data_IF_046464675229
#
_entry.id   IF_046464675229
#
_cell.length_a   1.000
_cell.length_b   1.000
_cell.length_c   1.000
_cell.angle_alpha   90.00
_cell.angle_beta   90.00
_cell.angle_gamma   90.00
#
_symmetry.space_group_name_H-M   'P 1'
#
loop_
_entity.id
_entity.type
_entity.pdbx_description
1 polymer ?
#
# COMPACT_ATOMS: atom_id res chain seq x y z
N UNK A 1 -31.70 -24.36 -6.44
CA UNK A 1 -30.18 -24.99 -6.99
C UNK A 1 -29.71 -24.02 -5.83
N UNK A 2 -29.18 -24.71 -4.32
CA UNK A 2 -28.82 -24.05 -3.47
C UNK A 2 -27.36 -24.57 -4.13
N UNK A 3 -26.44 -23.50 -3.90
CA UNK A 3 -25.12 -23.63 -3.78
C UNK A 3 -24.07 -22.35 -3.31
N UNK A 4 -24.05 -21.43 -2.59
CA UNK A 4 -23.06 -20.17 -2.37
C UNK A 4 -23.40 -20.20 -0.58
N UNK A 5 -22.53 -21.03 0.54
CA UNK A 5 -22.15 -20.55 1.42
C UNK A 5 -20.51 -20.51 1.78
N UNK A 6 -20.15 -19.93 -0.01
CA UNK A 6 -18.45 -19.45 0.24
C UNK A 6 -18.35 -18.95 2.06
N UNK A 7 -16.94 -19.67 2.44
CA UNK A 7 -16.91 -19.81 3.53
C UNK A 7 -16.72 -18.19 4.40
N UNK A 8 -17.52 -17.81 4.75
CA UNK A 8 -17.59 -16.11 6.08
C UNK A 8 -16.77 -15.94 6.41
N UNK A 9 -15.31 -16.11 6.51
CA UNK A 9 -13.81 -15.53 6.31
C UNK A 9 -13.07 -15.81 5.09
N UNK A 10 -13.20 -16.47 4.30
CA UNK A 10 -12.01 -16.40 3.41
C UNK A 10 -12.03 -15.61 2.36
N UNK A 11 -10.59 -14.33 1.79
CA UNK A 11 -11.06 -13.75 0.94
C UNK A 11 -10.75 -14.56 -0.26
N UNK A 12 -11.86 -13.80 -1.33
CA UNK A 12 -12.01 -14.79 -2.72
C UNK A 12 -10.75 -14.05 -3.03
N UNK A 13 -9.77 -14.97 -4.43
CA UNK A 13 -8.31 -15.51 -4.64
C UNK A 13 -8.19 -14.43 -4.97
N UNK A 14 -9.13 -13.23 -5.94
CA UNK A 14 -8.45 -11.82 -5.85
C UNK A 14 -8.83 -10.95 -4.93
N UNK A 15 -9.27 -11.03 -4.09
CA UNK A 15 -9.13 -10.02 -3.32
C UNK A 15 -8.03 -10.54 -2.21
N UNK A 16 -7.92 -11.73 -2.23
CA UNK A 16 -6.46 -12.03 -1.58
C UNK A 16 -5.06 -11.55 -2.33
N UNK A 17 -5.45 -11.67 -3.61
CA UNK A 17 -3.95 -10.73 -4.57
C UNK A 17 -3.64 -9.63 -4.45
N UNK A 18 -4.75 -8.70 -4.20
CA UNK A 18 -4.60 -7.70 -3.80
C UNK A 18 -4.33 -7.45 -3.06
N UNK A 19 -4.97 -7.66 -1.96
CA UNK A 19 -4.64 -7.19 -0.20
C UNK A 19 -2.83 -7.62 0.23
N UNK A 20 -2.06 -8.69 -0.72
CA UNK A 20 -1.23 -9.20 -0.63
C UNK A 20 -0.16 -7.97 -1.72
N UNK A 21 -0.59 -7.08 -2.85
CA UNK A 21 -0.24 -6.57 -3.07
C UNK A 21 0.09 -5.10 -2.69
N UNK A 22 -0.83 -4.74 -1.68
CA UNK A 22 -0.84 -3.50 -1.08
C UNK A 22 -0.40 -3.41 -0.16
N UNK A 23 -0.04 -4.77 0.98
CA UNK A 23 1.09 -5.01 1.61
C UNK A 23 2.56 -5.14 1.62
N UNK A 24 2.49 -5.61 0.00
CA UNK A 24 3.64 -5.50 -0.25
C UNK A 24 4.32 -4.17 -0.39
N UNK A 25 3.17 -3.39 -1.00
CA UNK A 25 3.56 -1.78 -1.44
C UNK A 25 4.35 -1.27 -0.16
N UNK A 26 3.25 -1.29 0.81
CA UNK A 26 3.02 -0.47 2.00
C UNK A 26 4.33 -0.83 3.04
N UNK A 27 4.85 -2.22 2.98
CA UNK A 27 6.20 -2.45 3.36
C UNK A 27 7.31 -1.67 3.05
N UNK A 28 7.25 -1.54 1.47
CA UNK A 28 8.42 -1.02 0.39
C UNK A 28 8.50 0.55 0.27
N UNK A 29 7.56 1.39 0.41
CA UNK A 29 6.74 2.26 1.12
C UNK A 29 7.77 2.95 2.83
N UNK A 30 7.71 2.25 3.89
CA UNK A 30 8.22 1.91 4.92
C UNK A 30 9.76 1.91 4.66
N UNK A 31 10.15 1.49 4.03
CA UNK A 31 11.59 0.83 3.37
C UNK A 31 12.07 2.26 3.20
N UNK A 32 11.63 2.88 2.18
CA UNK A 32 11.92 3.68 1.50
C UNK A 32 12.19 4.88 2.16
N UNK A 33 11.48 5.13 3.34
CA UNK A 33 11.28 6.19 4.12
C UNK A 33 12.07 6.16 5.06
N UNK A 34 13.00 5.03 5.70
CA UNK A 34 14.38 4.51 6.78
C UNK A 34 15.58 5.38 5.59
N UNK A 35 15.51 5.61 4.23
CA UNK A 35 16.55 6.02 3.96
C UNK A 35 16.66 7.74 3.99
N UNK A 36 15.47 8.41 4.45
CA UNK A 36 15.63 9.64 4.47
C UNK A 36 16.37 9.88 5.55
N UNK A 37 16.72 11.30 5.95
CA UNK A 37 17.44 11.92 6.90
C UNK A 37 17.03 11.63 8.16
N UNK A 38 17.48 11.52 9.61
CA UNK A 38 17.18 11.49 10.05
C UNK A 38 16.03 12.04 11.05
N UNK A 39 15.79 13.41 10.69
CA UNK A 39 15.32 14.72 10.82
C UNK A 39 14.00 14.21 10.58
N UNK A 40 14.04 13.69 9.29
CA UNK A 40 12.44 13.78 8.69
C UNK A 40 11.89 12.35 8.40
N UNK A 41 12.75 11.17 9.22
CA UNK A 41 12.71 10.06 8.81
C UNK A 41 11.44 9.72 9.47
N UNK A 42 10.96 9.98 10.69
CA UNK A 42 10.11 9.88 11.40
C UNK A 42 8.55 10.29 11.18
N UNK A 43 8.61 12.09 10.49
CA UNK A 43 7.76 12.52 9.52
C UNK A 43 7.29 11.69 8.44
N UNK A 44 7.84 11.39 7.73
CA UNK A 44 8.04 10.86 6.58
C UNK A 44 7.48 8.90 6.81
N UNK A 45 7.96 8.41 7.50
CA UNK A 45 7.35 7.40 8.12
C UNK A 45 5.62 7.23 8.05
N UNK A 46 5.71 8.21 8.88
CA UNK A 46 4.22 8.43 9.83
C UNK A 46 3.10 9.27 8.56
N UNK A 47 3.70 9.73 7.73
CA UNK A 47 2.93 10.11 6.50
C UNK A 47 2.36 8.80 5.45
N UNK A 48 3.34 7.99 5.19
CA UNK A 48 3.31 6.92 4.42
C UNK A 48 1.91 6.32 5.60
N UNK A 49 2.12 5.60 6.99
CA UNK A 49 1.38 5.26 7.11
C UNK A 49 -0.46 6.07 6.71
N UNK A 50 -0.39 7.41 7.37
CA UNK A 50 -1.87 8.02 7.39
C UNK A 50 -2.28 7.74 5.90
N UNK A 51 -1.71 7.41 4.60
CA UNK A 51 -1.90 7.69 3.49
C UNK A 51 -2.60 6.25 3.30
N UNK A 52 -2.31 5.27 3.75
CA UNK A 52 -2.63 3.60 3.47
C UNK A 52 -3.72 3.61 4.89
N UNK A 53 -3.34 4.65 5.70
CA UNK A 53 -5.31 4.48 6.92
C UNK A 53 -6.22 4.94 6.13
N UNK A 54 -5.74 6.03 5.12
CA UNK A 54 -7.22 7.03 4.53
C UNK A 54 -7.98 5.81 3.68
N UNK A 55 -7.36 4.60 3.18
CA UNK A 55 -8.19 4.08 2.40
C UNK A 55 -8.34 2.50 3.11
N UNK A 56 -8.48 1.95 4.28
CA UNK A 56 -8.28 0.96 4.66
C UNK A 56 -9.42 -0.06 4.74
N UNK A 57 -10.60 0.95 4.33
CA UNK A 57 -11.73 0.27 4.30
C UNK A 57 -12.28 0.38 2.78
N UNK A 58 -11.79 0.85 2.17
CA UNK A 58 -11.74 0.75 0.52
C UNK A 58 -12.23 -1.11 -0.14
N UNK A 59 -13.29 -1.12 -0.63
CA UNK A 59 -13.66 -2.72 -1.22
C UNK A 59 -13.76 -2.89 -2.37
N UNK A 60 -14.14 -1.55 -3.20
CA UNK A 60 -14.23 -1.63 -4.66
C UNK A 60 -12.80 -2.09 -5.28
N UNK A 61 -12.88 -3.36 -6.06
CA UNK A 61 -11.39 -3.95 -6.31
C UNK A 61 -11.18 -2.71 -7.73
N UNK A 62 -11.55 -1.84 -8.40
CA UNK A 62 -11.34 -0.82 -9.76
C UNK A 62 -10.38 -0.07 -8.49
N UNK A 63 -10.64 0.46 -7.62
CA UNK A 63 -10.52 1.74 -6.39
C UNK A 63 -9.30 1.13 -6.20
N UNK A 64 -8.96 -0.02 -5.45
CA UNK A 64 -7.97 -0.42 -4.88
C UNK A 64 -6.18 -0.92 -6.11
N UNK A 65 -7.04 -1.58 -7.21
CA UNK A 65 -6.15 -1.46 -8.44
C UNK A 65 -5.21 0.28 -8.89
N UNK A 66 -6.50 1.20 -8.90
CA UNK A 66 -5.91 2.45 -9.21
C UNK A 66 -5.19 3.21 -7.99
N UNK A 67 -5.73 2.60 -6.60
CA UNK A 67 -4.32 2.93 -5.77
C UNK A 67 -3.12 2.14 -5.69
N UNK A 68 -3.60 1.29 -6.09
CA UNK A 68 -1.72 0.75 -6.22
C UNK A 68 -0.98 1.01 -7.28
N UNK A 69 -1.60 1.36 -8.32
CA UNK A 69 -0.95 2.05 -10.02
C UNK A 69 0.08 3.18 -8.67
N UNK A 70 -1.35 4.07 -8.43
CA UNK A 70 -0.77 5.68 -7.72
C UNK A 70 -0.10 5.50 -6.93
N UNK A 71 -0.03 4.90 -5.93
CA UNK A 71 1.13 4.35 -5.16
C UNK A 71 2.17 3.74 -5.41
N UNK A 72 2.18 2.90 -6.44
CA UNK A 72 3.58 2.69 -7.08
C UNK A 72 4.65 3.61 -7.92
N UNK A 73 3.90 4.19 -8.51
CA UNK A 73 3.93 5.74 -8.75
C UNK A 73 5.22 6.58 -7.79
N UNK A 74 3.94 7.04 -6.67
CA UNK A 74 4.27 8.17 -5.88
C UNK A 74 5.80 7.25 -5.29
N UNK A 75 5.93 6.26 -5.15
CA UNK A 75 6.69 5.39 -4.18
C UNK A 75 8.22 5.35 -5.23
N UNK A 76 7.83 5.23 -6.23
CA UNK A 76 8.70 5.71 -7.54
C UNK A 76 9.98 6.90 -7.30
N UNK A 77 8.56 7.92 -7.30
CA UNK A 77 9.39 9.02 -7.27
C UNK A 77 9.73 9.48 -6.58
N UNK A 78 9.40 9.18 -4.93
CA UNK A 78 9.92 8.75 -3.63
C UNK A 78 10.93 8.82 -3.38
N UNK A 79 11.65 7.07 -4.13
CA UNK A 79 12.78 6.78 -4.39
C UNK A 79 14.23 7.71 -5.07
N UNK A 80 13.46 7.88 -6.12
CA UNK A 80 14.09 9.03 -6.91
C UNK A 80 14.69 10.18 -6.24
N UNK A 81 13.46 10.99 -5.22
CA UNK A 81 14.07 12.00 -4.47
C UNK A 81 14.92 12.02 -3.50
N UNK A 82 14.65 10.70 -2.69
CA UNK A 82 15.73 10.39 -1.82
C UNK A 82 17.37 9.83 -2.14
N UNK A 83 17.25 9.46 -3.04
CA UNK A 83 18.28 8.62 -3.93
C UNK A 83 19.21 10.51 -4.47
N UNK A 84 18.44 11.51 -4.33
CA UNK A 84 19.30 12.56 -5.21
C UNK A 84 19.89 13.00 -3.71
N UNK A 85 19.28 12.80 -2.37
CA UNK A 85 19.02 13.73 -1.25
C UNK A 85 21.06 12.64 -0.12
N UNK A 86 20.84 11.37 -0.74
CA UNK A 86 22.12 11.31 -0.63
C UNK A 86 23.35 11.06 -1.48
#
# INVERSE_FOLDING_TARGET
MSGRRALAGALDLRSFILRSQVLGLYRDALRAARQAPLESRAELRQQVRNEFETFRHERDPQAIRFFLSDGLQKLKDLKGMLSQMG
#
